data_IF_524764176487
#
_entry.id   IF_524764176487
#
_cell.length_a   1.000
_cell.length_b   1.000
_cell.length_c   1.000
_cell.angle_alpha   90.00
_cell.angle_beta   90.00
_cell.angle_gamma   90.00
#
_symmetry.space_group_name_H-M   'P 1'
#
loop_
_entity.id
_entity.type
_entity.pdbx_description
1 polymer ?
#
# COMPACT_ATOMS: atom_id res chain seq x y z
N UNK A 1 18.22 23.67 -12.03
CA UNK A 1 19.76 23.80 -12.19
C UNK A 1 19.93 23.33 -10.76
N UNK A 2 21.15 22.45 -10.80
CA UNK A 2 21.73 21.30 -9.40
C UNK A 2 21.32 22.18 -8.09
N UNK A 3 21.63 22.24 -7.28
CA UNK A 3 21.66 22.78 -5.92
C UNK A 3 22.84 21.99 -5.23
N UNK A 4 23.08 22.65 -4.27
CA UNK A 4 24.25 21.98 -2.88
C UNK A 4 23.38 21.04 -2.31
N UNK A 5 22.16 21.24 -1.90
CA UNK A 5 21.50 20.18 -1.24
C UNK A 5 21.92 18.34 -1.98
N UNK A 6 22.00 18.17 -3.51
CA UNK A 6 21.92 17.46 -4.59
C UNK A 6 22.81 15.95 -3.42
N UNK A 7 22.29 15.31 -3.50
CA UNK A 7 23.15 14.09 -3.21
C UNK A 7 23.65 12.80 -4.06
N UNK A 8 24.61 12.04 -3.99
CA UNK A 8 24.87 10.92 -4.42
C UNK A 8 24.69 9.79 -3.88
N UNK A 9 24.73 8.42 -4.08
CA UNK A 9 24.16 7.35 -3.17
C UNK A 9 25.50 6.60 -3.42
N UNK A 10 26.29 5.84 -1.94
CA UNK A 10 27.32 5.73 -2.13
C UNK A 10 27.89 4.39 -1.87
N UNK A 11 26.96 4.28 -0.48
CA UNK A 11 26.97 2.17 -0.32
C UNK A 11 25.45 1.88 -0.12
N UNK A 12 25.34 1.09 -0.44
CA UNK A 12 23.57 0.27 0.25
C UNK A 12 24.08 -0.92 1.01
N UNK A 13 22.99 -1.38 1.93
CA UNK A 13 23.33 -2.36 2.48
C UNK A 13 21.75 -2.69 2.71
N UNK A 14 21.37 -4.23 2.44
CA UNK A 14 19.87 -4.77 2.68
C UNK A 14 20.41 -6.41 3.69
N UNK A 15 19.36 -6.20 3.93
CA UNK A 15 19.00 -7.46 5.18
C UNK A 15 17.12 -7.78 5.05
N UNK A 16 17.50 -8.95 5.52
CA UNK A 16 15.83 -9.55 5.34
C UNK A 16 15.10 -10.26 6.62
N UNK A 17 13.83 -9.93 6.90
CA UNK A 17 13.35 -10.45 8.01
C UNK A 17 12.45 -11.29 7.83
N UNK A 18 11.97 -12.46 8.26
CA UNK A 18 10.97 -13.05 8.09
C UNK A 18 10.26 -13.20 9.42
N UNK A 19 8.99 -13.13 9.24
CA UNK A 19 7.24 -12.91 10.41
C UNK A 19 6.48 -13.83 10.40
N UNK A 20 6.33 -14.97 10.87
CA UNK A 20 4.94 -15.61 11.12
C UNK A 20 3.95 -14.96 11.04
N UNK A 21 2.57 -14.51 10.54
CA UNK A 21 1.92 -14.09 11.33
C UNK A 21 1.39 -14.88 12.51
N UNK A 22 0.57 -13.92 13.42
CA UNK A 22 -0.13 -14.44 14.46
C UNK A 22 -0.80 -15.47 14.40
N UNK A 23 -1.97 -15.30 13.06
CA UNK A 23 -2.81 -15.98 12.35
C UNK A 23 -2.83 -15.59 10.81
N UNK A 24 -3.25 -16.75 9.96
CA UNK A 24 -3.41 -16.98 8.38
C UNK A 24 -4.30 -15.72 8.19
N UNK A 25 -3.57 -14.51 7.57
CA UNK A 25 -4.33 -13.18 7.03
C UNK A 25 -4.82 -14.01 5.31
N UNK A 26 -5.78 -13.64 4.80
CA UNK A 26 -5.63 -13.74 3.65
C UNK A 26 -5.90 -12.71 2.51
N UNK A 27 -5.03 -12.23 2.04
CA UNK A 27 -4.85 -11.11 1.38
C UNK A 27 -4.38 -11.51 -0.07
N UNK A 28 -4.83 -10.81 -1.12
CA UNK A 28 -5.15 -10.74 -2.33
C UNK A 28 -6.04 -12.08 -3.00
N UNK A 29 -6.76 -12.59 -2.02
CA UNK A 29 -7.43 -13.55 -2.19
C UNK A 29 -7.24 -15.06 -1.85
N UNK A 30 -5.71 -14.95 -1.30
CA UNK A 30 -4.51 -16.16 -1.04
C UNK A 30 -4.52 -16.19 0.83
N UNK A 31 -4.49 -17.15 1.55
CA UNK A 31 -4.38 -17.29 2.55
C UNK A 31 -2.68 -17.00 2.79
N UNK A 32 -2.15 -16.02 3.68
CA UNK A 32 -0.70 -16.63 3.85
C UNK A 32 -0.71 -16.05 5.47
N UNK A 33 0.76 -17.10 5.98
CA UNK A 33 0.79 -17.07 6.96
C UNK A 33 2.17 -16.53 7.59
N UNK A 34 2.78 -15.63 6.80
CA UNK A 34 4.35 -15.42 7.12
C UNK A 34 4.30 -14.41 6.08
N UNK A 35 5.76 -13.28 6.37
CA UNK A 35 6.14 -12.42 5.17
C UNK A 35 7.15 -12.37 5.69
N UNK A 36 7.88 -11.65 4.46
CA UNK A 36 9.63 -11.71 4.45
C UNK A 36 9.69 -9.71 3.83
N UNK A 37 10.11 -8.81 4.81
CA UNK A 37 10.63 -7.53 4.96
C UNK A 37 12.07 -7.35 3.98
N UNK A 38 12.19 -6.60 3.55
CA UNK A 38 13.49 -6.56 2.55
C UNK A 38 14.03 -5.19 3.62
N UNK A 39 14.79 -5.04 4.54
CA UNK A 39 15.50 -3.95 4.97
C UNK A 39 16.19 -2.76 4.24
N UNK A 40 16.07 -1.74 4.05
CA UNK A 40 17.43 -1.07 3.23
C UNK A 40 18.16 -0.04 4.30
N UNK A 41 19.39 -0.21 4.14
CA UNK A 41 20.35 1.26 4.61
C UNK A 41 20.87 1.80 3.20
N UNK A 42 21.15 3.11 3.25
CA UNK A 42 21.62 3.72 1.95
C UNK A 42 22.22 5.01 2.84
N UNK A 43 23.67 4.62 2.55
CA UNK A 43 24.32 6.38 2.65
C UNK A 43 24.65 6.88 1.69
N UNK A 44 24.26 8.45 1.60
CA UNK A 44 24.06 9.11 0.84
C UNK A 44 25.45 10.59 0.96
N UNK A 45 25.84 11.03 -0.10
CA UNK A 45 27.24 12.17 -0.21
C UNK A 45 26.63 13.15 -0.50
N UNK A 46 26.51 14.20 0.11
CA UNK A 46 25.89 15.57 -1.10
C UNK A 46 27.58 15.86 -1.38
N UNK A 47 27.34 17.66 -2.18
CA UNK A 47 28.36 18.14 -3.09
C UNK A 47 29.71 18.68 -2.42
N UNK A 48 28.92 18.80 -1.36
CA UNK A 48 30.06 19.25 -0.08
C UNK A 48 30.41 18.23 0.89
N UNK A 49 30.20 16.79 0.19
CA UNK A 49 31.05 16.11 0.74
C UNK A 49 30.60 15.42 2.51
N UNK A 50 29.34 16.13 2.50
CA UNK A 50 28.97 15.53 4.03
C UNK A 50 28.06 13.82 3.52
N UNK A 51 27.84 12.99 4.67
CA UNK A 51 27.69 11.63 4.54
C UNK A 51 26.36 11.37 5.68
N UNK A 52 25.12 10.63 5.35
CA UNK A 52 24.23 10.45 6.02
C UNK A 52 23.97 9.14 5.43
N UNK A 53 23.41 8.72 6.77
CA UNK A 53 22.69 7.19 6.71
C UNK A 53 21.34 7.33 6.80
N UNK A 54 20.49 6.41 5.98
CA UNK A 54 19.49 6.23 5.74
C UNK A 54 19.16 5.40 5.86
N UNK A 55 17.48 5.22 5.91
CA UNK A 55 16.97 3.24 6.53
C UNK A 55 15.54 3.71 5.91
N UNK A 56 15.12 2.46 4.91
CA UNK A 56 13.72 1.69 4.65
C UNK A 56 13.34 0.78 4.61
N UNK A 57 11.86 0.14 4.72
CA UNK A 57 11.63 -1.18 4.64
C UNK A 57 10.40 -1.36 4.12
N UNK A 58 9.90 -2.48 3.84
CA UNK A 58 9.13 -2.93 2.83
C UNK A 58 8.88 -4.61 2.52
N UNK A 59 7.68 -5.38 3.43
CA UNK A 59 7.76 -6.41 2.98
C UNK A 59 7.39 -6.77 1.34
N UNK A 60 7.91 -7.87 1.02
CA UNK A 60 8.03 -8.02 -0.67
C UNK A 60 6.57 -8.06 -0.86
N UNK A 61 5.67 -8.71 -0.36
CA UNK A 61 4.06 -8.49 -0.75
C UNK A 61 4.04 -9.27 -2.10
N UNK A 62 4.33 -10.28 -2.37
CA UNK A 62 4.44 -11.03 -4.14
C UNK A 62 2.90 -11.33 -4.38
N UNK A 63 1.97 -11.63 -3.15
CA UNK A 63 0.72 -12.21 -3.65
C UNK A 63 -0.39 -10.70 -3.92
N UNK A 64 0.44 -9.98 -3.44
CA UNK A 64 -0.61 -8.70 -3.99
C UNK A 64 0.30 -8.14 -5.21
N UNK A 65 1.52 -8.02 -5.19
CA UNK A 65 2.22 -7.17 -6.41
C UNK A 65 2.67 -8.09 -7.41
N UNK A 66 2.87 -8.94 -7.41
CA UNK A 66 3.01 -10.59 -8.34
C UNK A 66 1.86 -11.58 -8.38
N UNK A 67 0.77 -10.78 -8.52
CA UNK A 67 -0.17 -11.99 -8.58
C UNK A 67 -0.69 -13.42 -9.19
N UNK A 68 0.57 -14.06 -9.98
CA UNK A 68 0.60 -14.81 -10.83
C UNK A 68 -0.72 -16.20 -10.48
N UNK A 69 -1.11 -16.73 -12.16
CA UNK A 69 -1.42 -17.90 -11.82
C UNK A 69 -0.83 -19.01 -12.45
N UNK A 70 0.13 -18.27 -13.11
CA UNK A 70 1.26 -19.17 -13.80
C UNK A 70 2.97 -19.03 -13.33
N UNK A 71 2.89 -18.26 -12.59
CA UNK A 71 4.15 -18.44 -11.15
C UNK A 71 3.96 -18.74 -10.32
N UNK A 72 4.66 -20.12 -9.56
CA UNK A 72 4.41 -20.60 -8.17
C UNK A 72 4.64 -19.48 -7.14
N UNK A 73 3.97 -19.22 -5.67
CA UNK A 73 4.78 -17.95 -4.43
C UNK A 73 6.08 -18.08 -5.09
N UNK A 74 6.91 -18.94 -4.41
CA UNK A 74 8.08 -19.40 -4.42
C UNK A 74 9.27 -18.62 -5.63
N UNK A 75 8.47 -18.84 -6.78
CA UNK A 75 9.42 -18.48 -7.80
C UNK A 75 9.15 -16.96 -7.90
N UNK A 76 7.65 -15.97 -7.66
CA UNK A 76 7.96 -14.68 -7.90
C UNK A 76 8.39 -13.86 -6.68
N UNK A 77 8.81 -14.80 -5.36
CA UNK A 77 9.26 -14.31 -4.05
C UNK A 77 10.71 -14.40 -4.59
N UNK A 78 11.24 -15.13 -5.05
CA UNK A 78 12.65 -15.63 -5.63
C UNK A 78 12.90 -14.93 -6.44
N UNK A 79 12.16 -13.93 -7.39
CA UNK A 79 12.36 -12.78 -8.63
C UNK A 79 12.50 -11.90 -7.96
N UNK A 80 11.78 -11.37 -6.74
CA UNK A 80 11.50 -9.93 -5.95
C UNK A 80 12.71 -9.60 -5.18
N UNK A 81 13.67 -11.40 -4.72
CA UNK A 81 14.36 -11.37 -3.82
C UNK A 81 15.30 -10.86 -4.90
N UNK A 82 15.61 -11.72 -5.99
CA UNK A 82 16.84 -11.19 -7.30
C UNK A 82 16.93 -9.84 -7.70
N UNK A 83 16.01 -9.78 -7.69
CA UNK A 83 15.65 -7.49 -8.47
C UNK A 83 16.33 -6.84 -7.22
N UNK A 84 15.61 -7.32 -5.69
CA UNK A 84 16.77 -6.14 -4.52
C UNK A 84 18.04 -6.49 -4.77
N UNK A 85 18.96 -7.59 -4.78
CA UNK A 85 19.87 -7.81 -4.98
C UNK A 85 20.44 -6.69 -6.44
N UNK A 86 20.27 -6.89 -7.34
CA UNK A 86 20.09 -6.29 -8.61
C UNK A 86 20.04 -4.54 -8.37
N UNK A 87 19.34 -4.37 -8.11
CA UNK A 87 19.09 -2.64 -7.55
C UNK A 87 20.25 -2.33 -6.27
N UNK A 88 20.23 -3.12 -5.66
CA UNK A 88 21.24 -2.70 -4.07
C UNK A 88 22.77 -2.45 -4.79
N UNK A 89 23.17 -3.51 -5.86
CA UNK A 89 24.08 -3.37 -6.42
C UNK A 89 24.65 -2.36 -7.89
N UNK A 90 23.14 -1.73 -8.39
CA UNK A 90 23.00 -0.87 -9.49
C UNK A 90 22.93 0.70 -8.62
N UNK A 91 22.21 0.77 -7.36
CA UNK A 91 22.08 2.18 -7.21
C UNK A 91 23.10 2.62 -6.93
N UNK A 92 24.60 2.75 -6.11
CA UNK A 92 25.55 3.17 -5.56
C UNK A 92 26.44 3.32 -6.93
N UNK A 93 26.12 2.92 -7.92
CA UNK A 93 27.01 3.03 -9.08
C UNK A 93 25.96 3.89 -10.41
N UNK A 94 24.98 3.77 -9.89
CA UNK A 94 24.16 4.89 -11.26
C UNK A 94 25.01 6.16 -11.87
N UNK A 95 25.89 6.82 -11.17
CA UNK A 95 26.16 7.57 -11.31
C UNK A 95 25.57 9.14 -11.10
N UNK A 96 24.17 9.05 -10.70
CA UNK A 96 23.39 10.46 -10.35
C UNK A 96 23.77 11.07 -9.22
N UNK A 97 23.26 12.06 -9.37
CA UNK A 97 23.24 13.18 -8.33
C UNK A 97 22.51 14.53 -8.28
N UNK A 98 21.43 13.90 -7.27
CA UNK A 98 20.41 14.79 -7.41
C UNK A 98 19.45 14.81 -6.40
N UNK A 99 17.91 15.65 -5.87
CA UNK A 99 17.20 15.47 -5.32
C UNK A 99 16.76 13.65 -5.14
N UNK A 100 15.98 13.25 -4.05
CA UNK A 100 15.42 11.82 -3.71
C UNK A 100 14.54 11.74 -4.71
N UNK A 101 13.33 12.60 -5.04
CA UNK A 101 12.12 11.99 -6.33
C UNK A 101 12.87 12.65 -7.34
N UNK A 102 14.01 13.29 -7.75
CA UNK A 102 14.60 12.49 -9.18
C UNK A 102 15.33 11.90 -9.33
N UNK A 103 16.10 11.54 -8.12
CA UNK A 103 16.92 10.22 -8.39
C UNK A 103 15.61 8.49 -8.62
N UNK A 104 14.52 9.07 -8.16
CA UNK A 104 13.82 7.85 -8.51
C UNK A 104 13.05 8.02 -9.47
N UNK A 105 12.35 9.45 -10.10
CA UNK A 105 12.37 9.75 -11.22
C UNK A 105 13.37 9.08 -13.17
N UNK A 106 14.61 9.10 -12.63
CA UNK A 106 15.82 9.40 -13.27
C UNK A 106 15.70 7.16 -13.14
N UNK A 107 15.68 6.87 -11.83
CA UNK A 107 15.86 5.70 -12.26
C UNK A 107 14.66 4.28 -12.32
N UNK A 108 13.35 4.72 -12.42
CA UNK A 108 12.66 3.91 -12.85
C UNK A 108 12.69 3.20 -14.18
N UNK A 109 12.95 3.83 -15.09
CA UNK A 109 13.45 2.96 -16.23
C UNK A 109 14.60 2.00 -16.07
N UNK A 110 15.32 2.17 -15.26
CA UNK A 110 16.56 1.20 -14.58
C UNK A 110 16.31 0.23 -13.93
N UNK A 111 15.26 0.40 -13.14
CA UNK A 111 14.12 -0.64 -12.49
C UNK A 111 13.71 -1.61 -13.66
N UNK A 112 12.88 -1.27 -14.20
CA UNK A 112 12.26 -2.12 -15.25
C UNK A 112 12.91 -3.11 -15.87
N UNK A 113 14.06 -2.25 -16.92
CA UNK A 113 15.31 -3.10 -17.32
C UNK A 113 15.84 -4.31 -16.45
N UNK A 114 16.32 -3.85 -15.27
CA UNK A 114 16.76 -5.09 -14.02
C UNK A 114 15.52 -6.65 -14.02
N UNK A 115 14.43 -5.54 -14.35
CA UNK A 115 13.16 -6.62 -13.77
C UNK A 115 13.14 -7.49 -14.80
N UNK A 116 12.96 -7.43 -16.42
CA UNK A 116 13.13 -7.74 -17.58
C UNK A 116 14.35 -9.03 -17.50
N UNK A 117 15.66 -8.04 -17.07
CA UNK A 117 16.88 -9.13 -16.44
C UNK A 117 16.63 -10.68 -15.61
N UNK A 118 16.12 -10.21 -14.54
CA UNK A 118 15.47 -11.04 -13.50
C UNK A 118 14.62 -12.21 -14.43
N UNK A 119 13.31 -11.58 -15.37
CA UNK A 119 12.28 -12.25 -16.09
C UNK A 119 12.87 -13.45 -16.51
N UNK A 120 14.03 -13.01 -17.75
CA UNK A 120 14.88 -14.32 -18.56
C UNK A 120 15.79 -14.86 -17.83
N UNK A 121 16.45 -14.21 -16.71
CA UNK A 121 17.39 -14.87 -15.86
C UNK A 121 16.63 -16.55 -15.10
N UNK A 122 15.72 -15.66 -15.03
CA UNK A 122 14.97 -16.86 -13.67
C UNK A 122 13.68 -17.80 -14.89
N UNK A 123 13.86 -17.69 -16.08
CA UNK A 123 12.58 -18.04 -16.99
C UNK A 123 11.58 -18.15 -16.87
N UNK A 124 10.64 -17.51 -16.41
CA UNK A 124 9.61 -16.87 -15.47
C UNK A 124 8.44 -16.97 -16.82
N UNK A 125 7.12 -17.55 -16.13
CA UNK A 125 6.67 -17.81 -17.58
C UNK A 125 5.61 -16.50 -18.13
N UNK A 126 6.27 -15.23 -17.32
CA UNK A 126 5.38 -13.87 -17.57
C UNK A 126 6.10 -13.23 -17.12
N UNK A 127 6.25 -11.85 -17.28
CA UNK A 127 7.13 -10.95 -16.88
C UNK A 127 7.23 -10.62 -14.88
N UNK A 128 8.16 -10.02 -14.67
CA UNK A 128 7.88 -9.72 -13.45
C UNK A 128 7.53 -8.06 -13.72
N UNK A 129 5.99 -7.91 -12.80
CA UNK A 129 4.64 -6.93 -12.71
C UNK A 129 5.18 -5.33 -13.01
N UNK A 130 5.48 -4.49 -13.43
CA UNK A 130 5.54 -2.80 -13.09
C UNK A 130 5.22 -2.78 -11.80
N UNK A 131 4.13 -2.97 -10.97
CA UNK A 131 4.11 -2.55 -9.58
C UNK A 131 5.04 -3.50 -8.59
N UNK A 132 5.37 -5.05 -8.96
CA UNK A 132 6.02 -5.44 -8.05
C UNK A 132 7.48 -5.28 -8.32
N UNK A 133 8.03 -4.43 -9.51
CA UNK A 133 9.37 -3.78 -9.57
C UNK A 133 9.56 -2.49 -8.72
N UNK A 134 8.46 -1.59 -8.42
CA UNK A 134 8.18 -0.25 -7.52
C UNK A 134 8.31 -0.86 -6.15
N UNK A 135 7.54 -1.69 -5.57
CA UNK A 135 7.15 -2.16 -4.29
C UNK A 135 8.79 -2.54 -4.15
N UNK A 136 9.53 -3.55 -4.64
CA UNK A 136 10.88 -3.93 -4.59
C UNK A 136 11.93 -2.69 -4.51
N UNK A 137 11.72 -1.83 -5.59
CA UNK A 137 12.45 -0.31 -5.08
C UNK A 137 11.98 0.83 -3.82
N UNK A 138 11.00 0.27 -3.31
CA UNK A 138 10.33 1.46 -2.22
C UNK A 138 11.19 1.35 -0.86
N UNK A 139 11.83 0.59 -0.84
CA UNK A 139 12.41 0.64 0.71
C UNK A 139 13.71 1.20 -0.11
N UNK A 140 14.50 1.01 -0.85
CA UNK A 140 15.93 1.84 -1.41
C UNK A 140 15.20 3.22 -1.30
N UNK A 141 14.21 4.01 -1.74
CA UNK A 141 14.00 5.00 -1.98
C UNK A 141 13.67 5.96 -1.13
N UNK A 142 12.61 5.26 -0.02
CA UNK A 142 12.81 5.30 1.37
C UNK A 142 13.77 6.09 2.50
N UNK A 143 15.15 4.65 2.06
CA UNK A 143 15.92 4.98 3.07
C UNK A 143 17.08 6.14 1.98
N UNK A 144 17.18 6.22 0.55
CA UNK A 144 17.07 7.58 0.18
C UNK A 144 16.80 9.15 0.33
N UNK A 145 15.14 9.06 0.78
CA UNK A 145 14.85 9.92 1.04
C UNK A 145 15.03 9.90 2.66
N UNK A 146 15.04 9.36 3.45
CA UNK A 146 15.79 9.52 5.00
C UNK A 146 16.75 9.92 5.34
N UNK A 147 17.71 9.23 4.30
CA UNK A 147 19.16 9.35 4.61
C UNK A 147 19.56 11.41 4.09
N UNK A 148 18.43 11.91 3.00
CA UNK A 148 18.50 12.78 2.46
C UNK A 148 18.13 14.02 3.92
N UNK A 149 16.75 13.76 4.84
CA UNK A 149 16.34 14.44 5.92
C UNK A 149 17.60 14.66 6.63
N UNK A 150 17.70 13.50 7.12
CA UNK A 150 18.82 13.50 7.89
C UNK A 150 20.40 14.03 7.78
N UNK A 151 21.11 13.68 6.44
CA UNK A 151 21.63 14.91 5.88
C UNK A 151 21.97 16.04 6.02
N UNK A 152 20.67 16.97 6.06
CA UNK A 152 20.32 18.09 5.70
C UNK A 152 19.24 19.06 7.28
N UNK A 153 19.32 17.42 8.43
CA UNK A 153 18.90 18.11 9.56
C UNK A 153 17.40 18.63 9.35
N UNK A 154 16.77 17.87 8.75
CA UNK A 154 15.56 18.31 8.27
C UNK A 154 14.64 17.01 8.18
N UNK A 155 13.12 16.44 8.62
CA UNK A 155 12.35 15.76 8.56
C UNK A 155 12.13 16.19 6.59
N UNK A 156 12.00 14.55 6.00
CA UNK A 156 12.22 14.87 4.47
C UNK A 156 11.11 15.68 4.05
N UNK A 157 9.72 15.32 4.51
CA UNK A 157 8.98 16.37 4.03
C UNK A 157 8.91 17.81 3.90
N UNK A 158 9.97 18.29 4.77
CA UNK A 158 9.97 19.60 4.68
C UNK A 158 11.28 20.17 3.33
N UNK A 159 11.47 18.86 2.86
CA UNK A 159 12.39 19.07 1.93
C UNK A 159 11.99 18.80 0.33
N UNK A 160 10.32 19.24 0.73
CA UNK A 160 9.92 18.59 -1.09
C UNK A 160 9.36 20.06 -1.42
N UNK A 161 9.73 21.24 -1.45
CA UNK A 161 9.41 22.22 -2.04
C UNK A 161 10.88 22.73 -2.86
N UNK A 162 10.40 24.27 -3.43
CA UNK A 162 11.22 24.61 -4.42
C UNK A 162 12.62 25.06 -3.93
N UNK A 163 13.28 25.36 -2.61
CA UNK A 163 13.95 25.09 -2.17
C UNK A 163 15.39 24.06 -2.35
N UNK A 164 14.71 22.58 -2.27
CA UNK A 164 14.99 21.75 -2.30
C UNK A 164 14.87 20.89 -3.50
N UNK A 165 14.30 21.01 -4.27
CA UNK A 165 13.56 20.10 -5.01
C UNK A 165 14.26 21.04 -6.38
N UNK A 166 14.49 20.27 -7.47
CA UNK A 166 15.29 21.11 -8.32
C UNK A 166 14.29 21.53 -9.83
N UNK A 167 13.31 20.56 -9.94
CA UNK A 167 12.16 20.58 -10.63
C UNK A 167 10.99 20.84 -10.16
N UNK A 168 10.18 21.51 -10.88
CA UNK A 168 8.61 21.91 -10.67
C UNK A 168 8.13 20.45 -11.25
N UNK A 169 6.62 20.06 -10.48
CA UNK A 169 5.42 18.93 -10.46
C UNK A 169 5.43 18.71 -12.47
N UNK A 170 5.78 19.97 -13.17
CA UNK A 170 5.48 19.67 -14.54
C UNK A 170 6.58 19.28 -15.36
N UNK A 171 7.71 18.64 -14.84
CA UNK A 171 8.50 17.71 -15.46
C UNK A 171 8.22 15.95 -14.65
N UNK A 172 7.38 15.80 -14.12
CA UNK A 172 6.79 14.68 -13.29
C UNK A 172 5.44 13.95 -13.79
N UNK A 173 4.67 15.20 -13.99
CA UNK A 173 3.23 15.14 -14.40
C UNK A 173 3.14 15.85 -15.34
N UNK A 174 1.92 16.89 -15.72
CA UNK A 174 1.88 17.88 -17.04
C UNK A 174 2.00 18.94 -16.43
N UNK A 175 1.75 19.74 -17.98
CA UNK A 175 1.63 21.29 -17.45
C UNK A 175 1.00 22.21 -16.86
N UNK A 176 -0.11 21.37 -16.31
CA UNK A 176 -1.02 21.65 -15.05
C UNK A 176 -0.20 22.22 -13.87
N UNK A 177 1.00 22.08 -13.30
CA UNK A 177 1.59 21.88 -11.81
C UNK A 177 2.84 22.77 -12.44
N UNK A 178 2.53 23.30 -13.07
CA UNK A 178 3.68 24.34 -13.72
C UNK A 178 3.79 25.69 -12.62
N UNK A 179 5.24 25.24 -12.04
CA UNK A 179 5.32 26.22 -10.97
C UNK A 179 5.24 25.05 -9.28
N UNK A 180 4.39 24.36 -9.26
CA UNK A 180 3.72 24.03 -8.32
C UNK A 180 5.37 22.59 -7.38
N UNK A 181 5.04 22.42 -6.35
CA UNK A 181 5.55 21.58 -5.90
C UNK A 181 5.17 20.58 -4.61
N UNK A 182 5.98 19.39 -4.33
CA UNK A 182 5.01 18.58 -3.41
C UNK A 182 5.08 19.40 -2.31
N UNK A 183 5.35 20.26 -1.74
CA UNK A 183 5.22 20.89 -0.27
C UNK A 183 3.41 21.12 -0.21
N UNK A 184 3.15 21.86 -1.64
CA UNK A 184 1.72 22.04 -1.76
C UNK A 184 1.05 20.99 -1.47
N UNK A 185 0.86 19.78 -1.31
CA UNK A 185 0.37 18.21 -1.38
C UNK A 185 0.84 17.79 -0.36
N UNK A 186 1.44 17.78 0.62
CA UNK A 186 2.19 17.40 1.98
C UNK A 186 1.95 17.87 3.29
N UNK A 187 1.88 17.25 4.20
CA UNK A 187 1.66 17.87 4.91
C UNK A 187 3.79 17.84 5.69
N UNK A 188 4.43 18.65 5.95
CA UNK A 188 5.63 19.14 6.52
C UNK A 188 5.89 18.64 8.32
N UNK A 189 4.59 19.19 8.72
CA UNK A 189 4.08 18.50 9.96
C UNK A 189 3.36 17.45 10.18
N UNK A 190 3.88 16.64 10.87
CA UNK A 190 2.88 14.90 10.93
C UNK A 190 1.71 15.50 12.09
N UNK A 191 0.56 14.98 11.86
CA UNK A 191 -0.33 14.75 12.81
C UNK A 191 -0.48 13.94 13.69
N UNK A 192 -0.21 14.30 15.28
CA UNK A 192 -0.39 13.60 16.09
C UNK A 192 -0.93 12.69 16.25
N UNK A 193 -2.30 12.53 15.56
CA UNK A 193 -3.52 11.41 16.09
C UNK A 193 -4.06 11.86 14.59
N UNK A 194 -4.36 10.49 14.30
CA UNK A 194 -5.03 9.85 12.99
C UNK A 194 -5.85 8.72 13.04
N UNK A 195 -7.03 8.72 12.50
CA UNK A 195 -7.67 7.34 12.53
C UNK A 195 -6.70 6.09 12.21
N UNK A 196 -6.93 5.06 12.68
CA UNK A 196 -6.18 3.81 11.93
C UNK A 196 -7.59 3.04 11.73
N UNK A 197 -7.45 2.20 10.76
CA UNK A 197 -8.24 1.22 9.95
C UNK A 197 -7.78 0.04 10.75
N UNK A 198 -8.81 -0.99 11.69
CA UNK A 198 -8.55 -2.26 11.65
C UNK A 198 -8.78 -3.21 10.92
N UNK A 199 -8.12 -3.56 10.36
CA UNK A 199 -8.53 -4.67 9.19
C UNK A 199 -9.15 -5.74 9.40
N UNK A 200 -10.19 -6.14 8.55
CA UNK A 200 -11.06 -7.20 9.15
C UNK A 200 -11.17 -8.47 7.57
N UNK A 201 -10.11 -9.27 7.80
CA UNK A 201 -9.81 -10.05 6.87
C UNK A 201 -10.94 -10.90 6.39
N UNK A 202 -11.48 -11.90 5.68
CA UNK A 202 -12.53 -12.35 5.05
C UNK A 202 -12.32 -14.20 5.90
N UNK A 203 -11.14 -14.13 6.56
CA UNK A 203 -11.18 -15.82 7.69
C UNK A 203 -11.20 -15.06 9.02
N UNK A 204 -11.45 -13.88 9.09
CA UNK A 204 -10.82 -13.45 10.84
C UNK A 204 -12.42 -13.59 11.07
N UNK A 205 -12.33 -14.32 12.55
CA UNK A 205 -13.66 -14.42 13.64
C UNK A 205 -14.07 -13.69 13.82
N UNK A 206 -15.51 -13.01 13.95
CA UNK A 206 -16.11 -12.19 14.54
C UNK A 206 -16.56 -12.39 15.84
N UNK A 207 -16.98 -13.62 16.08
CA UNK A 207 -17.39 -14.43 16.95
C UNK A 207 -16.91 -15.42 17.46
N UNK A 208 -16.79 -15.68 18.76
CA UNK A 208 -16.21 -16.90 19.56
C UNK A 208 -17.10 -18.11 18.70
N UNK A 209 -17.91 -18.12 18.31
CA UNK A 209 -18.55 -19.26 17.09
C UNK A 209 -17.94 -19.38 15.92
N UNK A 210 -16.70 -18.25 15.88
CA UNK A 210 -16.09 -18.79 14.37
C UNK A 210 -14.77 -19.38 14.51
N UNK A 211 -14.45 -19.62 15.99
CA UNK A 211 -12.99 -19.95 16.11
C UNK A 211 -12.75 -21.18 15.98
N UNK A 212 -11.85 -21.54 15.43
CA UNK A 212 -11.56 -23.23 15.57
C UNK A 212 -11.05 -23.68 16.22
N UNK A 213 -9.36 -22.46 17.13
CA UNK A 213 -8.92 -22.81 18.15
C UNK A 213 -8.87 -21.56 18.38
N UNK A 214 -8.32 -21.05 19.97
CA UNK A 214 -8.43 -20.03 20.44
C UNK A 214 -7.00 -20.24 21.31
N UNK A 215 -6.51 -18.88 20.87
CA UNK A 215 -4.82 -18.77 20.79
C UNK A 215 -5.27 -18.13 22.31
N UNK A 216 -3.72 -18.26 23.37
CA UNK A 216 -3.95 -17.66 25.04
C UNK A 216 -2.52 -17.55 24.96
N UNK A 217 -2.55 -16.24 24.08
CA UNK A 217 -1.00 -15.37 23.98
C UNK A 217 -1.55 -14.05 24.55
N UNK A 218 -2.90 -14.01 25.06
CA UNK A 218 -2.73 -12.66 25.48
C UNK A 218 -3.29 -11.61 24.70
N UNK A 219 -3.50 -11.41 23.23
CA UNK A 219 -4.20 -10.82 22.55
C UNK A 219 -5.55 -11.63 22.33
N UNK A 220 -6.58 -10.54 21.88
CA UNK A 220 -7.88 -10.77 21.23
C UNK A 220 -7.57 -11.68 20.49
N UNK A 221 -8.97 -12.69 20.14
CA UNK A 221 -8.80 -13.32 18.95
C UNK A 221 -10.35 -13.28 17.93
N UNK A 222 -11.24 -12.21 18.22
CA UNK A 222 -12.56 -12.27 17.52
C UNK A 222 -12.44 -10.73 17.55
N UNK A 223 -13.29 -10.21 16.15
CA UNK A 223 -13.25 -8.74 15.75
C UNK A 223 -14.02 -7.89 17.43
N UNK A 224 -14.97 -9.10 18.20
CA UNK A 224 -15.63 -8.28 19.26
C UNK A 224 -14.92 -7.91 20.28
N UNK A 225 -13.75 -8.65 20.23
CA UNK A 225 -12.62 -8.57 21.48
C UNK A 225 -11.82 -7.25 20.92
N UNK A 226 -11.72 -7.27 19.96
CA UNK A 226 -10.24 -5.89 19.20
C UNK A 226 -11.08 -4.72 19.45
N UNK A 227 -12.28 -5.11 19.16
CA UNK A 227 -13.44 -3.74 19.35
C UNK A 227 -13.37 -3.51 20.83
N UNK A 228 -13.03 -4.23 22.12
CA UNK A 228 -12.79 -3.96 23.39
C UNK A 228 -11.47 -3.76 23.74
N UNK A 229 -10.59 -4.15 23.61
CA UNK A 229 -9.38 -4.00 23.57
C UNK A 229 -8.56 -3.02 23.04
N UNK A 230 -8.77 -2.65 21.42
CA UNK A 230 -7.82 -1.54 20.65
C UNK A 230 -9.17 -0.14 20.77
N UNK A 231 -10.23 -0.29 21.08
CA UNK A 231 -11.22 0.25 21.41
C UNK A 231 -11.53 1.40 20.14
N UNK A 232 -11.51 0.55 18.84
CA UNK A 232 -11.84 0.47 17.41
C UNK A 232 -12.37 1.20 17.19
N UNK A 233 -12.58 2.57 16.32
CA UNK A 233 -13.83 3.19 15.79
C UNK A 233 -13.45 3.26 14.29
N UNK A 234 -12.32 2.57 13.58
CA UNK A 234 -12.78 2.98 12.05
C UNK A 234 -12.20 1.29 11.50
N UNK A 235 -12.80 0.39 10.75
CA UNK A 235 -12.72 -1.06 10.43
C UNK A 235 -12.55 -0.82 9.01
N UNK A 236 -11.92 -1.84 8.64
CA UNK A 236 -12.03 -1.97 6.39
C UNK A 236 -12.28 -3.46 6.40
N UNK A 237 -13.04 -3.48 5.87
CA UNK A 237 -14.52 -5.21 5.37
C UNK A 237 -13.46 -5.28 3.92
N UNK A 238 -12.91 -6.65 4.62
CA UNK A 238 -12.28 -7.06 3.04
C UNK A 238 -13.53 -7.76 2.28
N UNK A 239 -13.82 -7.81 1.02
CA UNK A 239 -14.89 -8.27 0.75
C UNK A 239 -14.22 -8.97 -0.33
N UNK A 240 -15.40 -10.15 -1.32
CA UNK A 240 -15.22 -10.79 -1.74
C UNK A 240 -15.52 -10.69 -3.47
N UNK A 241 -16.07 -9.16 -3.45
CA UNK A 241 -16.10 -8.86 -5.36
C UNK A 241 -17.14 -9.50 -6.27
N UNK A 242 -17.68 -10.81 -6.00
CA UNK A 242 -18.17 -11.51 -7.44
C UNK A 242 -19.17 -12.50 -6.24
N UNK A 243 -19.68 -12.24 -5.13
CA UNK A 243 -20.72 -12.87 -4.58
C UNK A 243 -21.33 -11.95 -3.64
N UNK A 244 -22.56 -11.13 -4.02
CA UNK A 244 -23.19 -10.32 -3.68
C UNK A 244 -24.18 -10.58 -2.31
N UNK A 245 -24.51 -11.69 -2.32
CA UNK A 245 -25.19 -12.76 -0.96
C UNK A 245 -24.24 -12.91 0.11
N UNK A 246 -23.02 -13.51 0.02
CA UNK A 246 -21.80 -13.06 0.59
C UNK A 246 -21.10 -11.66 1.01
N UNK A 247 -21.26 -10.89 0.27
CA UNK A 247 -20.79 -9.32 0.79
C UNK A 247 -21.38 -8.67 1.30
N UNK A 248 -22.82 -8.83 1.14
CA UNK A 248 -24.02 -8.31 1.91
C UNK A 248 -23.96 -8.39 3.30
N UNK A 249 -24.34 -9.74 3.15
CA UNK A 249 -23.85 -10.85 4.72
C UNK A 249 -23.03 -10.25 5.63
N UNK A 250 -21.46 -10.13 4.87
CA UNK A 250 -20.30 -10.27 5.62
C UNK A 250 -20.29 -8.94 6.13
N UNK A 251 -20.74 -7.64 5.48
CA UNK A 251 -20.90 -6.20 5.92
C UNK A 251 -22.03 -6.22 7.15
N UNK A 252 -22.98 -7.00 6.94
CA UNK A 252 -24.14 -6.84 7.91
C UNK A 252 -23.67 -7.98 9.29
N UNK A 253 -23.44 -8.79 9.37
CA UNK A 253 -22.77 -9.50 10.43
C UNK A 253 -21.37 -8.74 11.21
N UNK A 254 -20.83 -8.07 10.75
CA UNK A 254 -19.71 -6.95 11.13
C UNK A 254 -20.38 -6.15 12.19
N UNK A 255 -21.62 -5.61 11.04
CA UNK A 255 -22.08 -4.42 11.54
C UNK A 255 -22.95 -4.84 13.01
N UNK A 256 -23.31 -5.78 13.14
CA UNK A 256 -24.12 -6.39 13.89
C UNK A 256 -23.02 -6.60 15.35
N UNK A 257 -21.76 -7.20 14.82
CA UNK A 257 -21.08 -7.47 15.96
C UNK A 257 -20.80 -6.09 16.50
N UNK A 258 -20.41 -4.72 15.73
CA UNK A 258 -19.38 -4.24 15.89
C UNK A 258 -20.19 -3.04 16.86
N UNK A 259 -22.14 -3.09 16.27
CA UNK A 259 -22.85 -1.67 17.08
C UNK A 259 -23.22 -2.49 18.31
N UNK A 260 -23.24 -3.87 19.00
CA UNK A 260 -23.70 -4.85 20.14
C UNK A 260 -22.12 -4.18 21.44
N UNK A 261 -20.82 -4.69 20.69
CA UNK A 261 -20.05 -4.17 21.25
C UNK A 261 -19.67 -2.66 21.70
N UNK A 262 -19.57 -1.77 20.69
CA UNK A 262 -20.17 -0.31 20.60
C UNK A 262 -20.86 0.18 21.35
N UNK A 263 -22.34 -0.47 21.39
CA UNK A 263 -23.16 0.37 22.64
C UNK A 263 -22.66 -0.27 24.03
N UNK A 264 -22.31 -1.03 24.27
CA UNK A 264 -21.84 -1.75 25.72
C UNK A 264 -20.88 -0.63 26.21
N UNK A 265 -19.94 -0.02 24.63
CA UNK A 265 -18.72 0.74 25.15
C UNK A 265 -19.31 1.95 25.60
N UNK A 266 -20.19 2.25 25.04
CA UNK A 266 -21.40 3.54 25.58
C UNK A 266 -20.17 4.73 23.70
N UNK A 267 -19.67 4.11 23.00
CA UNK A 267 -19.16 4.51 21.79
C UNK A 267 -20.22 4.77 21.05
N UNK A 268 -20.71 5.94 20.41
CA UNK A 268 -21.82 6.11 19.57
C UNK A 268 -21.73 6.57 17.81
N UNK A 269 -19.93 6.54 17.68
CA UNK A 269 -19.46 6.87 16.33
C UNK A 269 -18.40 5.98 16.03
N UNK A 270 -18.61 5.16 14.91
CA UNK A 270 -17.63 4.42 13.92
C UNK A 270 -17.84 4.59 12.83
N UNK A 271 -16.97 4.39 11.87
CA UNK A 271 -16.92 3.83 10.35
C UNK A 271 -16.36 2.70 9.95
N UNK A 272 -17.07 2.34 8.83
CA UNK A 272 -16.37 0.59 7.97
C UNK A 272 -15.87 1.81 6.38
N UNK A 273 -14.48 1.37 6.17
CA UNK A 273 -14.36 1.19 4.29
C UNK A 273 -14.66 -0.28 4.29
N UNK A 274 -15.02 -0.27 2.70
CA UNK A 274 -15.52 -1.47 1.94
C UNK A 274 -14.94 -1.90 1.27
N UNK A 275 -13.56 -2.78 1.07
CA UNK A 275 -12.42 -3.00 0.15
C UNK A 275 -12.79 -4.36 -0.37
N UNK A 276 -12.87 -3.87 -1.85
CA UNK A 276 -13.37 -5.06 -2.82
C UNK A 276 -12.53 -5.88 -3.05
N UNK A 277 -10.58 -5.44 -2.96
CA UNK A 277 -9.84 -6.09 -3.67
C UNK A 277 -9.66 -6.39 -5.08
N UNK A 278 -10.06 -5.48 -5.75
CA UNK A 278 -10.41 -4.86 -7.37
C UNK A 278 -11.30 -6.41 -7.60
N UNK A 279 -11.78 -7.14 -7.54
CA UNK A 279 -13.10 -7.85 -7.19
C UNK A 279 -13.85 -7.74 -8.22
N UNK A 280 -14.65 -6.62 -8.39
CA UNK A 280 -15.91 -6.48 -8.68
C UNK A 280 -16.13 -6.29 -10.32
N UNK A 281 -17.43 -7.00 -10.70
CA UNK A 281 -16.81 -7.40 -12.37
C UNK A 281 -17.48 -6.48 -12.55
N UNK A 282 -17.98 -5.21 -12.29
CA UNK A 282 -18.19 -3.75 -13.11
C UNK A 282 -18.80 -2.77 -11.59
N UNK A 283 -19.68 -1.65 -12.43
CA UNK A 283 -20.06 -0.34 -10.92
C UNK A 283 -21.46 -1.02 -10.35
N UNK A 284 -22.07 -1.64 -11.63
CA UNK A 284 -23.56 -2.14 -11.20
C UNK A 284 -23.20 -3.38 -10.03
N UNK A 285 -22.25 -3.91 -9.89
CA UNK A 285 -22.25 -5.23 -8.46
C UNK A 285 -21.95 -4.72 -7.56
N UNK A 286 -21.19 -3.13 -7.07
CA UNK A 286 -21.07 -2.15 -6.41
C UNK A 286 -22.47 -1.80 -5.91
N UNK A 287 -22.67 -1.16 -6.65
CA UNK A 287 -24.57 -0.54 -6.48
C UNK A 287 -25.49 -1.19 -5.62
N UNK A 288 -25.76 -2.48 -5.88
CA UNK A 288 -26.34 -3.54 -5.71
C UNK A 288 -25.94 -3.97 -4.38
N UNK A 289 -24.80 -4.17 -4.32
CA UNK A 289 -24.25 -4.40 -2.62
C UNK A 289 -24.43 -3.41 -1.95
N UNK A 290 -24.47 -2.15 -2.25
CA UNK A 290 -24.53 -0.97 -1.46
C UNK A 290 -26.24 -0.77 -1.07
N UNK A 291 -27.22 -0.84 -2.26
CA UNK A 291 -28.62 -1.17 -1.95
C UNK A 291 -29.00 -2.24 -1.09
N UNK A 292 -28.23 -3.53 -1.19
CA UNK A 292 -29.07 -4.38 -0.37
C UNK A 292 -28.60 -4.37 1.37
N UNK A 293 -27.37 -3.60 1.22
CA UNK A 293 -26.82 -3.02 2.59
C UNK A 293 -27.38 -2.09 2.99
N UNK A 294 -27.88 -1.09 2.05
CA UNK A 294 -29.00 -0.27 2.57
C UNK A 294 -30.87 -1.07 3.49
N UNK A 295 -31.11 -1.54 2.77
CA UNK A 295 -32.25 -2.27 2.48
C UNK A 295 -32.40 -3.65 3.96
N UNK A 296 -31.39 -3.85 4.26
CA UNK A 296 -30.74 -4.99 5.58
C UNK A 296 -30.40 -3.83 7.06
N UNK A 297 -29.81 -2.65 6.42
CA UNK A 297 -29.55 -1.97 7.51
C UNK A 297 -29.40 -0.64 7.22
N UNK A 298 -29.85 0.15 7.05
CA UNK A 298 -29.74 1.56 7.01
C UNK A 298 -28.67 2.34 8.24
N UNK A 299 -29.19 1.85 8.88
CA UNK A 299 -27.22 2.43 10.11
C UNK A 299 -26.20 2.11 9.66
N UNK A 300 -25.84 0.84 8.93
CA UNK A 300 -24.51 0.01 8.76
C UNK A 300 -24.21 0.62 7.19
N UNK A 301 -25.18 1.38 6.32
CA UNK A 301 -24.57 1.62 5.13
C UNK A 301 -24.61 3.13 5.37
N UNK A 302 -25.38 3.77 6.21
CA UNK A 302 -24.56 5.22 6.83
C UNK A 302 -22.93 5.09 7.36
N UNK A 303 -22.61 4.22 7.93
CA UNK A 303 -21.38 4.33 8.40
C UNK A 303 -20.27 3.65 7.63
N UNK A 304 -20.80 3.36 6.50
CA UNK A 304 -20.17 3.00 5.09
C UNK A 304 -19.17 4.73 4.79
N UNK A 305 -17.90 4.45 5.12
CA UNK A 305 -17.59 6.08 4.65
C UNK A 305 -16.73 5.95 3.45
N UNK A 306 -16.56 5.16 3.00
CA UNK A 306 -15.80 4.88 1.27
C UNK A 306 -15.65 3.83 1.26
N UNK A 307 -15.14 3.07 -0.51
CA UNK A 307 -15.13 2.15 -1.01
C UNK A 307 -13.65 2.28 -0.88
N UNK A 308 -12.93 0.54 -1.25
CA UNK A 308 -11.79 0.96 -1.67
C UNK A 308 -11.48 -0.10 -2.61
N UNK A 309 -10.88 0.11 -3.87
CA UNK A 309 -10.65 -0.60 -4.96
C UNK A 309 -11.52 -1.60 -5.32
N UNK A 310 -12.86 -1.03 -5.75
CA UNK A 310 -13.72 -1.92 -6.92
C UNK A 310 -13.08 -2.69 -8.01
N UNK A 311 -12.02 -1.90 -8.60
CA UNK A 311 -11.89 -2.56 -10.02
C UNK A 311 -10.26 -3.36 -10.03
N UNK A 312 -10.22 -3.62 -11.08
CA UNK A 312 -9.20 -4.28 -11.83
C UNK A 312 -8.30 -3.09 -11.73
N UNK A 313 -6.75 -3.06 -11.24
CA UNK A 313 -5.89 -2.05 -11.24
C UNK A 313 -5.80 -1.66 -12.25
N UNK A 314 -5.68 -3.08 -13.81
CA UNK A 314 -5.67 -2.53 -15.03
C UNK A 314 -6.83 -1.83 -15.84
N UNK A 315 -6.99 -0.29 -15.31
CA UNK A 315 -8.31 0.21 -15.73
C UNK A 315 -7.71 0.70 -17.44
N UNK A 316 -6.93 0.00 -17.59
CA UNK A 316 -7.09 0.28 -19.94
C UNK A 316 -7.66 -0.97 -20.20
N UNK A 317 -7.12 -2.22 -19.33
CA UNK A 317 -7.85 -3.43 -19.93
C UNK A 317 -9.66 -3.24 -19.90
N UNK A 318 -10.18 -2.66 -18.90
CA UNK A 318 -11.70 -2.46 -19.25
C UNK A 318 -12.22 -1.08 -18.74
N UNK A 319 -11.78 0.26 -19.94
CA UNK A 319 -12.09 1.13 -19.59
C UNK A 319 -13.59 1.67 -19.39
N UNK A 320 -14.50 0.56 -20.00
CA UNK A 320 -16.16 0.55 -19.60
C UNK A 320 -16.19 0.71 -17.96
N UNK A 321 -15.65 -0.03 -17.27
CA UNK A 321 -15.75 -0.37 -15.83
C UNK A 321 -15.36 1.12 -14.65
N UNK A 322 -16.88 2.09 -15.45
CA UNK A 322 -15.75 3.14 -14.20
C UNK A 322 -16.77 3.63 -13.38
N UNK A 323 -16.08 3.76 -12.62
CA UNK A 323 -16.54 3.93 -10.81
C UNK A 323 -17.36 4.96 -10.86
N UNK A 324 -17.60 6.20 -11.27
CA UNK A 324 -18.27 7.18 -11.45
C UNK A 324 -19.59 7.41 -10.53
N UNK A 325 -20.51 6.72 -11.19
CA UNK A 325 -21.56 5.97 -10.80
C UNK A 325 -22.02 5.51 -9.36
N UNK A 326 -21.00 4.48 -8.65
CA UNK A 326 -21.00 4.40 -7.56
C UNK A 326 -20.07 5.91 -6.94
N UNK A 327 -19.31 6.31 -6.77
CA UNK A 327 -18.60 7.92 -6.54
C UNK A 327 -19.57 8.98 -6.16
N UNK A 328 -20.90 9.10 -6.99
CA UNK A 328 -22.09 9.53 -6.99
C UNK A 328 -23.04 9.09 -5.18
N UNK A 329 -22.66 7.92 -4.79
CA UNK A 329 -23.74 6.84 -4.26
C UNK A 329 -22.33 7.29 -2.75
N UNK A 330 -21.72 7.16 -2.43
CA UNK A 330 -20.16 7.38 -1.63
C UNK A 330 -18.45 7.05 -2.08
N UNK A 331 -17.66 8.01 -1.33
CA UNK A 331 -16.07 8.09 -1.73
C UNK A 331 -16.08 6.90 -2.26
N UNK A 332 -15.03 6.92 -3.90
CA UNK A 332 -14.24 5.72 -3.78
C UNK A 332 -13.19 5.86 -4.06
N UNK A 333 -12.40 5.18 -3.43
CA UNK A 333 -10.71 5.42 -3.96
C UNK A 333 -10.05 4.36 -4.21
N UNK A 334 -9.58 4.41 -5.24
CA UNK A 334 -8.85 3.42 -6.05
C UNK A 334 -6.98 4.24 -6.39
N UNK A 335 -5.75 3.23 -5.71
CA UNK A 335 -4.60 3.98 -5.25
C UNK A 335 -3.50 2.91 -5.15
N UNK A 336 -4.01 2.05 -4.13
CA UNK A 336 -2.93 1.63 -4.15
C UNK A 336 -2.32 0.51 -4.96
N UNK A 337 -2.98 0.08 -5.73
CA UNK A 337 -2.06 -1.42 -7.18
C UNK A 337 -1.93 0.46 -8.28
N UNK A 338 -2.03 1.62 -8.40
CA UNK A 338 -2.11 2.51 -9.50
C UNK A 338 -0.05 2.90 -9.66
N UNK A 339 0.19 2.34 -10.75
CA UNK A 339 1.70 3.18 -11.22
C UNK A 339 1.80 3.93 -11.87
N UNK A 340 1.06 4.95 -12.37
CA UNK A 340 1.51 6.12 -12.95
C UNK A 340 -0.26 7.18 -13.05
N UNK A 341 0.05 8.38 -13.49
CA UNK A 341 -0.99 9.61 -13.27
C UNK A 341 -2.22 9.03 -14.34
N UNK A 342 -1.98 8.36 -15.32
CA UNK A 342 -2.76 8.04 -16.27
C UNK A 342 -3.90 6.85 -16.14
N UNK A 343 -3.30 6.25 -14.73
CA UNK A 343 -3.81 5.50 -14.82
C UNK A 343 -5.26 5.41 -13.71
#
# INVERSE_FOLDING_TARGET
MAKETDIAVKEVRRSTERYAYRMPLKFGGVPVSETELLNVEVQVESRAGRRAWGEGSMPFGNTWAFPSKRVPYEQTLGAMRRLSELIADELPRCGLCGHPVELADALEPRWLELAERVTDELRLAEPLPKLATLVVASPFDAAVHDAYGKLHGRHVYECYGPEWLNRDLSQFLDQQFRGEYLDRYVLERPKLRMPLYHLIGALDPLTDADLTERLDDGLPNTLAEWIQHDELTHMKIKLNGNDADWDTNRILSIDAVASEVQTRRGCRTWVYSLDFNEQCPNVEYLIEVLRRVREGNEAAYRRVAYIEQPTARDLKAHPENRMHAAARIKPVVIDESLIDLES
#
